data_IF_765169699000
#
_entry.id   IF_765169699000
#
_cell.length_a   1.000
_cell.length_b   1.000
_cell.length_c   1.000
_cell.angle_alpha   90.00
_cell.angle_beta   90.00
_cell.angle_gamma   90.00
#
_symmetry.space_group_name_H-M   'P 1'
#
loop_
_entity.id
_entity.type
_entity.pdbx_description
1 polymer ?
#
# COMPACT_ATOMS: atom_id res chain seq x y z
N UNK A 1 -1.42 -2.18 26.46
CA UNK A 1 -1.28 -1.92 25.86
C UNK A 1 -1.73 -2.58 24.76
N UNK A 2 -3.09 -2.45 23.82
CA UNK A 2 -4.10 -3.26 23.07
C UNK A 2 -3.69 -3.60 21.92
N UNK A 3 -4.33 -5.15 21.67
CA UNK A 3 -4.07 -5.66 20.65
C UNK A 3 -3.82 -4.94 19.17
N UNK A 4 -5.03 -3.65 19.18
CA UNK A 4 -4.81 -3.12 18.17
C UNK A 4 -3.74 -2.20 17.59
N UNK A 5 -2.97 -1.91 18.61
CA UNK A 5 -1.71 -1.20 18.19
C UNK A 5 -0.28 -2.01 18.07
N UNK A 6 -0.71 -3.19 18.37
CA UNK A 6 0.91 -4.13 17.97
C UNK A 6 0.12 -4.89 16.34
N UNK A 7 -1.16 -4.46 16.17
CA UNK A 7 -1.54 -5.15 14.98
C UNK A 7 -1.18 -4.06 13.63
N UNK A 8 -1.15 -3.12 14.25
CA UNK A 8 -0.75 -1.46 13.12
C UNK A 8 0.57 -1.37 13.62
N UNK A 9 1.20 -1.80 14.31
CA UNK A 9 2.77 -1.80 14.17
C UNK A 9 3.08 -2.74 13.16
N UNK A 10 2.33 -4.02 13.05
CA UNK A 10 2.89 -5.48 12.45
C UNK A 10 2.99 -4.99 10.83
N UNK A 11 1.71 -4.01 10.53
CA UNK A 11 0.98 -3.94 9.17
C UNK A 11 1.57 -2.71 8.64
N UNK A 12 2.30 -1.59 9.31
CA UNK A 12 3.30 -0.71 8.95
C UNK A 12 4.68 -1.42 8.38
N UNK A 13 5.13 -2.17 9.64
CA UNK A 13 6.56 -2.81 9.51
C UNK A 13 6.38 -3.98 7.80
N UNK A 14 5.69 -5.17 8.36
CA UNK A 14 5.18 -5.57 6.68
C UNK A 14 4.48 -4.97 5.50
N UNK A 15 3.83 -3.73 5.71
CA UNK A 15 3.50 -3.67 4.29
C UNK A 15 4.22 -2.03 4.00
N UNK A 16 4.00 -1.15 4.86
CA UNK A 16 4.21 0.17 4.44
C UNK A 16 6.16 0.44 3.63
N UNK A 17 6.98 -0.28 4.90
CA UNK A 17 8.47 0.12 4.75
C UNK A 17 8.57 -0.79 2.76
N UNK A 18 8.24 -2.02 2.91
CA UNK A 18 8.41 -2.93 1.44
C UNK A 18 7.85 -1.80 0.29
N UNK A 19 6.47 -1.52 0.54
CA UNK A 19 6.27 -0.56 -0.43
C UNK A 19 6.76 0.89 -0.63
N UNK A 20 7.24 1.38 0.17
CA UNK A 20 7.99 2.85 0.43
C UNK A 20 9.30 2.21 -0.65
N UNK A 21 10.50 1.30 -0.43
CA UNK A 21 11.10 0.64 -0.82
C UNK A 21 10.85 0.49 -2.52
N UNK A 22 10.30 -0.68 -2.67
CA UNK A 22 9.76 -0.50 -3.99
C UNK A 22 9.38 0.23 -5.01
N UNK A 23 8.37 1.33 -4.18
CA UNK A 23 7.91 2.27 -5.25
C UNK A 23 9.38 3.30 -5.37
N UNK A 24 10.48 3.60 -4.29
CA UNK A 24 11.30 4.38 -4.98
C UNK A 24 12.34 3.63 -5.76
N UNK A 25 12.79 2.45 -6.11
CA UNK A 25 13.58 1.43 -6.60
C UNK A 25 12.53 1.48 -7.96
N UNK A 26 11.26 1.24 -8.21
CA UNK A 26 10.70 1.68 -9.66
C UNK A 26 10.87 2.94 -9.95
N UNK A 27 10.75 3.93 -9.26
CA UNK A 27 11.27 5.49 -9.46
C UNK A 27 12.26 6.29 -10.32
N UNK A 28 13.51 5.53 -9.49
CA UNK A 28 15.12 5.82 -9.31
C UNK A 28 15.36 5.21 -10.74
N UNK A 29 16.28 6.26 -11.74
CA UNK A 29 17.20 5.71 -12.83
C UNK A 29 18.38 4.27 -12.89
N UNK A 30 17.57 3.00 -12.15
CA UNK A 30 17.90 1.73 -12.43
C UNK A 30 18.55 1.23 -14.13
N UNK A 31 19.91 0.46 -13.52
CA UNK A 31 20.48 -0.03 -15.24
C UNK A 31 19.11 -1.00 -15.25
N UNK A 32 18.75 -0.77 -16.80
CA UNK A 32 18.08 -1.84 -17.35
C UNK A 32 17.74 -3.12 -16.86
N UNK A 33 19.02 -4.14 -16.55
CA UNK A 33 18.97 -5.18 -15.85
C UNK A 33 18.59 -4.99 -14.37
N UNK A 34 18.86 -4.29 -13.48
CA UNK A 34 18.55 -4.09 -12.39
C UNK A 34 16.73 -3.72 -12.15
N UNK A 35 16.53 -3.16 -13.46
CA UNK A 35 14.59 -2.81 -13.58
C UNK A 35 13.99 -4.08 -14.06
N UNK A 36 14.36 -4.77 -14.38
CA UNK A 36 13.89 -6.21 -15.04
C UNK A 36 14.01 -7.34 -13.85
N UNK A 37 14.95 -7.34 -13.24
CA UNK A 37 15.32 -8.27 -12.39
C UNK A 37 14.21 -8.01 -11.19
N UNK A 38 14.10 -6.12 -10.62
CA UNK A 38 12.69 -5.21 -10.13
C UNK A 38 11.77 -6.19 -10.51
N UNK A 39 11.23 -6.18 -11.56
CA UNK A 39 10.02 -6.26 -12.48
C UNK A 39 9.76 -7.63 -12.28
N UNK A 40 10.56 -8.83 -12.23
CA UNK A 40 10.01 -10.20 -12.03
C UNK A 40 10.02 -10.25 -10.36
N UNK A 41 10.81 -9.71 -9.70
CA UNK A 41 11.01 -9.83 -8.42
C UNK A 41 8.90 -9.64 -7.71
N UNK A 42 9.05 -8.49 -8.32
CA UNK A 42 7.32 -7.69 -8.00
C UNK A 42 6.24 -8.75 -8.83
N UNK A 43 6.66 -9.23 -9.93
CA UNK A 43 5.88 -9.91 -10.38
C UNK A 43 5.72 -11.62 -9.87
N UNK A 44 6.56 -11.70 -9.31
CA UNK A 44 6.74 -13.08 -8.38
C UNK A 44 6.18 -13.17 -7.01
N UNK A 45 6.39 -11.78 -6.12
CA UNK A 45 5.86 -11.69 -5.17
C UNK A 45 4.34 -11.34 -4.61
N UNK A 46 3.86 -10.15 -5.29
CA UNK A 46 2.93 -9.11 -5.42
C UNK A 46 2.06 -10.34 -6.15
N UNK A 47 2.45 -10.86 -7.80
CA UNK A 47 1.40 -11.77 -7.92
C UNK A 47 1.35 -13.23 -7.90
N UNK A 48 1.70 -13.47 -6.63
CA UNK A 48 2.31 -14.40 -6.36
C UNK A 48 0.87 -15.67 -6.43
N UNK A 49 0.38 -16.48 -7.07
CA UNK A 49 -1.02 -16.97 -6.32
C UNK A 49 -1.14 -17.66 -4.83
N UNK A 50 -1.91 -17.14 -4.13
CA UNK A 50 -2.11 -17.33 -3.05
C UNK A 50 -3.38 -18.54 -2.96
N UNK A 51 -3.44 -19.73 -2.77
CA UNK A 51 -4.42 -20.51 -2.58
C UNK A 51 -6.05 -19.67 -1.52
N UNK A 52 -7.11 -19.84 -1.76
CA UNK A 52 -7.95 -19.12 -0.62
C UNK A 52 -9.00 -20.47 -0.87
N UNK A 53 -9.35 -21.09 -0.18
CA UNK A 53 -9.76 -22.79 -0.71
C UNK A 53 -9.92 -22.74 -2.21
N UNK A 54 -10.67 -23.45 -2.80
CA UNK A 54 -11.17 -23.77 -4.34
C UNK A 54 -9.91 -22.29 -5.62
N UNK A 55 -9.99 -20.97 -5.00
CA UNK A 55 -9.85 -20.07 -5.87
C UNK A 55 -8.17 -19.73 -5.87
N UNK A 56 -7.49 -19.06 -6.62
CA UNK A 56 -6.51 -18.05 -6.36
C UNK A 56 -6.12 -17.21 -6.90
N UNK A 57 -5.96 -16.59 -6.08
CA UNK A 57 -5.83 -15.24 -5.67
C UNK A 57 -4.21 -14.21 -5.40
N UNK A 58 -3.98 -13.56 -6.62
CA UNK A 58 -3.08 -12.96 -6.76
C UNK A 58 -2.59 -11.81 -5.05
N UNK A 59 -1.35 -12.71 -4.90
CA UNK A 59 -1.26 -11.78 -3.25
C UNK A 59 -1.40 -10.43 -3.24
N UNK A 60 -1.48 -9.41 -3.95
CA UNK A 60 -1.41 -8.31 -4.47
C UNK A 60 -2.99 -8.00 -4.22
N UNK A 61 -4.20 -8.89 -4.37
CA UNK A 61 -5.48 -8.51 -4.28
C UNK A 61 -5.50 -8.31 -2.95
N UNK A 62 -4.90 -9.70 -2.41
CA UNK A 62 -5.43 -9.73 -0.68
C UNK A 62 -4.41 -8.36 0.05
N UNK A 63 -3.72 -8.18 -0.09
CA UNK A 63 -2.37 -6.81 0.47
C UNK A 63 -3.63 -5.82 0.12
N UNK A 64 -4.39 -5.41 -0.98
CA UNK A 64 -5.18 -4.24 -1.58
C UNK A 64 -6.49 -4.76 -0.58
N UNK A 65 -7.13 -5.81 -0.56
CA UNK A 65 -8.57 -6.09 0.13
C UNK A 65 -7.90 -5.92 1.99
N UNK A 66 -6.79 -6.62 2.63
CA UNK A 66 -6.84 -6.42 3.81
C UNK A 66 -6.34 -4.55 3.95
N UNK A 67 -5.25 -3.79 2.97
CA UNK A 67 -5.67 -2.72 3.19
C UNK A 67 -6.75 -1.65 3.32
N UNK A 68 -7.80 -1.93 2.39
CA UNK A 68 -9.07 -1.43 2.49
C UNK A 68 -9.79 -1.37 3.32
N UNK A 69 -9.42 -2.61 4.02
CA UNK A 69 -10.53 -3.27 5.18
C UNK A 69 -9.88 -2.36 6.47
N UNK A 70 -8.54 -2.41 6.49
CA UNK A 70 -7.77 -1.17 7.97
C UNK A 70 -7.97 0.07 7.67
N UNK A 71 -8.08 0.62 6.25
CA UNK A 71 -8.88 1.70 6.08
C UNK A 71 -10.09 1.95 6.57
N UNK A 72 -11.52 0.99 5.75
CA UNK A 72 -12.83 1.09 6.38
C UNK A 72 -12.54 1.24 7.97
N UNK A 73 -11.81 0.35 8.92
CA UNK A 73 -12.06 0.07 10.94
C UNK A 73 -11.45 1.76 10.88
N UNK A 74 -10.04 2.13 9.98
CA UNK A 74 -9.49 3.33 10.62
C UNK A 74 -10.79 4.58 10.70
N UNK A 75 -11.04 4.48 9.35
CA UNK A 75 -12.52 5.69 8.96
C UNK A 75 -13.29 5.71 9.96
N UNK A 76 -13.98 4.42 10.25
CA UNK A 76 -14.92 4.67 10.99
C UNK A 76 -14.85 4.60 12.64
N UNK A 77 -13.50 4.20 13.02
CA UNK A 77 -12.76 4.95 14.37
C UNK A 77 -12.44 6.31 14.50
N UNK A 78 -11.98 6.91 13.42
CA UNK A 78 -11.98 8.19 13.63
C UNK A 78 -13.08 9.13 12.95
N UNK A 79 -13.73 8.40 12.64
CA UNK A 79 -15.61 9.40 12.35
C UNK A 79 -16.31 9.26 13.80
N UNK A 80 -15.81 7.98 14.46
CA UNK A 80 -17.14 8.16 15.89
C UNK A 80 -16.27 9.16 16.83
N UNK A 81 -14.98 9.19 16.52
CA UNK A 81 -14.03 9.97 17.95
C UNK A 81 -14.56 11.75 17.38
N UNK A 82 -14.76 12.05 16.09
CA UNK A 82 -14.59 13.01 15.50
C UNK A 82 -16.08 13.62 16.03
N UNK A 83 -17.22 13.40 16.08
CA UNK A 83 -18.48 13.68 16.31
C UNK A 83 -18.04 13.68 18.00
N UNK A 84 -17.95 13.00 18.56
CA UNK A 84 -17.29 13.14 20.20
C UNK A 84 -16.68 14.15 20.45
N UNK A 85 -15.72 14.73 19.44
CA UNK A 85 -14.92 15.92 20.04
C UNK A 85 -15.57 17.44 20.00
N UNK A 86 -16.18 17.68 19.19
CA UNK A 86 -17.17 18.75 20.09
C UNK A 86 -17.87 18.81 21.00
N UNK A 87 -18.36 17.62 21.10
CA UNK A 87 -18.76 17.45 22.58
C UNK A 87 -17.55 17.58 24.18
N UNK A 88 -16.62 16.81 23.58
CA UNK A 88 -15.29 16.51 24.57
C UNK A 88 -14.70 18.17 24.77
N UNK A 89 -14.51 18.68 23.71
CA UNK A 89 -14.03 20.09 24.36
C UNK A 89 -14.71 21.01 25.61
N UNK A 90 -15.53 20.17 26.00
CA UNK A 90 -16.05 21.31 27.89
C UNK A 90 -15.61 19.93 28.86
N UNK A 91 -14.79 18.87 28.47
CA UNK A 91 -15.16 17.71 29.37
C UNK A 91 -13.58 17.82 30.04
N UNK A 92 -13.49 17.31 31.21
CA UNK A 92 -12.75 17.39 32.23
C UNK A 92 -11.33 16.97 31.82
N UNK A 93 -11.67 15.76 31.15
CA UNK A 93 -11.02 14.99 29.91
C UNK A 93 -10.45 14.89 28.69
N UNK A 94 -10.92 16.12 28.21
CA UNK A 94 -10.25 16.68 26.62
C UNK A 94 -9.23 16.38 25.86
N UNK A 95 -7.79 16.22 27.07
CA UNK A 95 -6.91 15.83 26.75
C UNK A 95 -6.11 14.31 26.06
N UNK A 96 -6.98 13.67 27.06
CA UNK A 96 -6.81 11.65 26.90
C UNK A 96 -7.74 11.99 25.38
N UNK A 97 -8.97 12.38 25.31
CA UNK A 97 -9.62 12.41 24.02
C UNK A 97 -9.06 12.65 22.87
N UNK A 98 -8.29 14.05 23.29
CA UNK A 98 -7.49 14.44 22.19
C UNK A 98 -6.41 13.61 21.71
N UNK A 99 -5.34 13.03 22.44
CA UNK A 99 -4.59 11.85 22.13
C UNK A 99 -5.27 11.04 21.51
N UNK A 100 -6.27 10.59 21.85
CA UNK A 100 -6.85 9.34 21.31
C UNK A 100 -7.40 9.66 20.04
N UNK A 101 -7.74 10.63 19.72
CA UNK A 101 -8.40 11.10 18.15
C UNK A 101 -7.38 11.15 17.50
N UNK A 102 -6.37 12.08 17.65
CA UNK A 102 -4.88 12.05 17.17
C UNK A 102 -4.30 10.71 16.65
N UNK A 103 -3.97 9.56 17.42
CA UNK A 103 -3.96 8.13 17.39
C UNK A 103 -4.65 7.59 15.73
N UNK A 104 -6.28 7.66 15.99
CA UNK A 104 -7.15 7.34 15.27
C UNK A 104 -6.68 7.79 13.53
N UNK A 105 -6.67 9.15 13.99
CA UNK A 105 -6.46 9.78 12.72
C UNK A 105 -5.12 9.42 11.88
N UNK A 106 -3.94 9.48 12.81
CA UNK A 106 -2.46 8.68 12.25
C UNK A 106 -2.52 7.43 11.83
N UNK A 107 -3.31 6.69 12.19
CA UNK A 107 -4.08 5.25 11.73
C UNK A 107 -4.22 4.98 10.48
N UNK A 108 -5.42 6.24 10.34
CA UNK A 108 -5.88 6.32 9.28
C UNK A 108 -5.43 6.97 7.95
N UNK A 109 -4.62 7.84 8.16
CA UNK A 109 -3.75 8.06 7.02
C UNK A 109 -2.69 7.01 7.02
N UNK A 110 -2.31 6.40 7.90
CA UNK A 110 -1.26 5.44 7.03
C UNK A 110 -1.85 3.87 6.30
N UNK A 111 -2.76 3.91 6.88
CA UNK A 111 -3.75 2.79 5.97
C UNK A 111 -3.87 3.36 4.71
N UNK A 112 -4.44 4.54 4.67
CA UNK A 112 -4.87 5.51 3.25
C UNK A 112 -3.33 5.32 2.50
N UNK A 113 -2.31 5.86 3.22
CA UNK A 113 -1.03 6.23 2.37
C UNK A 113 -0.80 4.68 1.70
N UNK A 114 -0.72 3.38 3.05
CA UNK A 114 -0.34 2.09 2.43
C UNK A 114 -1.41 1.81 1.13
N UNK A 115 -2.42 2.11 1.27
CA UNK A 115 -3.81 1.42 -0.06
C UNK A 115 -3.00 2.50 -1.34
N UNK A 116 -2.91 3.32 -0.92
CA UNK A 116 -2.21 4.38 -2.26
C UNK A 116 -1.29 4.21 -2.83
N UNK A 117 0.32 3.71 -1.89
CA UNK A 117 1.46 3.34 -2.43
C UNK A 117 1.29 1.85 -3.20
N UNK A 118 0.26 1.06 -2.58
CA UNK A 118 -0.01 -0.38 -3.75
C UNK A 118 -0.34 -0.39 -4.81
N UNK A 119 -1.43 0.49 -5.04
CA UNK A 119 -1.96 1.32 -6.46
C UNK A 119 -1.01 1.85 -6.91
N UNK A 120 -0.18 2.70 -6.43
CA UNK A 120 0.36 3.60 -7.34
C UNK A 120 1.97 2.72 -7.96
N UNK A 121 2.37 1.33 -7.02
CA UNK A 121 3.17 0.26 -7.46
C UNK A 121 3.02 -0.46 -9.03
N UNK A 122 1.41 -1.15 -8.51
CA UNK A 122 1.09 -1.44 -9.35
C UNK A 122 0.72 -0.71 -11.26
N UNK A 123 0.74 0.42 -10.83
CA UNK A 123 0.54 1.66 -12.21
C UNK A 123 1.63 1.46 -12.79
N UNK A 124 2.79 1.96 -12.25
CA UNK A 124 4.34 1.88 -12.57
C UNK A 124 4.73 1.08 -13.31
N UNK A 125 4.15 -0.44 -12.24
CA UNK A 125 4.95 -1.75 -13.25
C UNK A 125 4.26 -2.03 -13.93
N UNK A 126 3.17 -1.92 -14.54
CA UNK A 126 2.46 -1.86 -15.91
C UNK A 126 2.80 -0.74 -16.59
N UNK A 127 3.23 0.62 -16.24
CA UNK A 127 4.16 1.59 -17.41
C UNK A 127 5.09 0.70 -17.48
N UNK A 128 6.17 0.35 -16.63
CA UNK A 128 6.95 -0.05 -17.49
C UNK A 128 7.72 -1.25 -18.52
N UNK A 129 6.30 -2.34 -17.95
CA UNK A 129 6.11 -3.24 -18.73
C UNK A 129 5.75 -3.26 -20.32
N UNK A 130 4.66 -2.11 -20.21
CA UNK A 130 4.12 -1.42 -21.90
C UNK A 130 5.33 -0.40 -22.41
N UNK A 131 5.94 0.10 -21.50
CA UNK A 131 7.71 0.56 -22.41
C UNK A 131 8.10 -0.08 -23.10
N UNK A 132 8.68 -1.15 -22.30
CA UNK A 132 9.49 -1.88 -22.77
C UNK A 132 8.78 -3.22 -23.77
N UNK A 133 8.03 -3.22 -23.50
CA UNK A 133 7.36 -4.10 -25.23
C UNK A 133 7.59 -2.73 -26.50
N UNK A 134 6.98 -2.01 -26.16
CA UNK A 134 6.94 -0.70 -27.37
C UNK A 134 8.81 -0.88 -28.01
N UNK A 135 9.70 -0.46 -26.84
CA UNK A 135 10.64 0.26 -27.33
C UNK A 135 11.80 -1.64 -28.07
N UNK A 136 10.54 -2.50 -27.78
CA UNK A 136 11.16 -4.02 -28.48
C UNK A 136 10.59 -3.93 -29.87
N UNK A 137 9.51 -3.84 -29.43
CA UNK A 137 8.96 -4.02 -31.47
C UNK A 137 9.49 -2.87 -32.03
N UNK A 138 10.03 -1.86 -31.37
CA UNK A 138 10.17 -0.71 -32.46
C UNK A 138 11.83 -0.94 -32.92
N UNK A 139 13.09 -1.96 -31.75
CA UNK A 139 14.30 -2.16 -32.05
C UNK A 139 13.56 -3.71 -33.57
N UNK A 140 12.90 -4.15 -33.17
CA UNK A 140 12.94 -5.64 -33.67
C UNK A 140 12.28 -4.63 -35.75
N UNK A 141 11.54 -4.09 -35.47
CA UNK A 141 11.23 -2.85 -36.61
C UNK A 141 12.48 -2.68 -37.50
N UNK A 142 13.20 -1.99 -36.74
CA UNK A 142 14.54 -1.50 -37.09
C UNK A 142 15.70 -2.71 -37.75
N UNK A 143 15.29 -3.35 -37.24
CA UNK A 143 16.01 -4.71 -37.37
C UNK A 143 15.44 -5.00 -38.89
N UNK A 144 14.68 -5.05 -39.59
CA UNK A 144 13.86 -5.92 -40.15
C UNK A 144 13.90 -5.04 -41.76
N UNK A 145 14.19 -3.40 -41.33
CA UNK A 145 14.12 -2.36 -42.17
C UNK A 145 15.68 -2.77 -43.04
#
# INVERSE_FOLDING_TARGET
>A
RGAMGSFLALYVEVFVWPAIILLTLLTVGLPRFAKRALGWVIDKVLFLPVHVGSFKVPLFWLVNLLSAVVLFVSYTEMNARHLSMAELAKAPNADAERVKYYKAQVRFWIALGTFFLYIAITRIQYLHTKVDALQKANDDLAAAA
#
